data_IF_010887130292
#
_entry.id   IF_010887130292
#
_cell.length_a   1.000
_cell.length_b   1.000
_cell.length_c   1.000
_cell.angle_alpha   90.00
_cell.angle_beta   90.00
_cell.angle_gamma   90.00
#
_symmetry.space_group_name_H-M   'P 1'
#
loop_
_entity.id
_entity.type
_entity.pdbx_description
1 polymer ?
#
# COMPACT_ATOMS: atom_id res chain seq x y z
N UNK A 1 3.48 3.12 -16.58
CA UNK A 1 2.46 2.93 -17.29
C UNK A 1 1.94 1.85 -16.62
N UNK A 2 0.96 2.02 -15.56
CA UNK A 2 0.76 0.19 -15.02
C UNK A 2 -0.45 -0.10 -16.24
N UNK A 3 -0.19 -1.33 -16.68
CA UNK A 3 -1.02 -1.83 -17.74
C UNK A 3 -0.18 -3.30 -17.42
N UNK A 4 -0.23 -3.91 -16.31
CA UNK A 4 0.36 -5.09 -16.33
C UNK A 4 -1.02 -5.57 -16.61
N UNK A 5 -1.35 -7.20 -17.23
CA UNK A 5 -2.25 -8.21 -17.67
C UNK A 5 -2.43 -8.85 -16.37
N UNK A 6 -1.75 -8.76 -15.65
CA UNK A 6 -1.87 -9.73 -14.22
C UNK A 6 -2.14 -8.76 -12.99
N UNK A 7 -3.03 -8.79 -12.37
CA UNK A 7 -3.11 -8.68 -11.02
C UNK A 7 -1.82 -8.85 -9.67
N UNK A 8 -1.19 -7.33 -9.15
CA UNK A 8 -0.52 -7.80 -8.48
C UNK A 8 -0.55 -8.36 -6.84
N UNK A 9 0.32 -8.85 -6.82
CA UNK A 9 0.16 -9.45 -5.22
C UNK A 9 1.54 -8.99 -4.45
N UNK A 10 1.40 -8.10 -3.58
CA UNK A 10 2.12 -7.23 -2.89
C UNK A 10 2.57 -7.40 -1.13
N UNK A 11 3.79 -8.30 -1.13
CA UNK A 11 4.28 -8.10 0.10
C UNK A 11 4.57 -6.81 1.03
N UNK A 12 3.47 -6.63 1.87
CA UNK A 12 3.90 -5.38 2.86
C UNK A 12 5.05 -5.78 4.16
N UNK A 13 6.19 -4.80 4.13
CA UNK A 13 7.01 -4.51 5.12
C UNK A 13 6.83 -2.93 5.83
N UNK A 14 6.41 -3.48 7.29
CA UNK A 14 6.25 -1.85 8.08
C UNK A 14 7.76 -1.91 8.83
N UNK A 15 8.39 -0.87 8.52
CA UNK A 15 9.55 -0.53 9.60
C UNK A 15 9.57 0.16 10.95
N UNK A 16 9.75 -0.14 11.70
CA UNK A 16 9.96 0.74 12.96
C UNK A 16 11.25 0.48 14.00
N UNK A 17 11.65 0.75 14.52
CA UNK A 17 13.20 0.82 15.13
C UNK A 17 13.93 -0.05 14.13
N UNK A 18 14.14 -0.04 12.86
CA UNK A 18 15.03 -0.59 12.21
C UNK A 18 14.74 -2.02 11.23
N UNK A 19 13.08 -2.47 12.63
CA UNK A 19 12.59 -3.91 12.33
C UNK A 19 12.01 -4.07 11.96
N UNK A 20 11.41 -5.08 11.18
CA UNK A 20 10.19 -5.56 10.47
C UNK A 20 9.14 -5.80 11.48
N UNK A 21 7.58 -5.25 11.57
CA UNK A 21 6.94 -5.28 12.58
C UNK A 21 5.45 -4.97 11.91
N UNK A 22 4.69 -5.46 12.83
CA UNK A 22 2.94 -4.99 12.69
C UNK A 22 2.60 -4.19 13.51
N UNK A 23 1.66 -3.24 13.22
CA UNK A 23 0.70 -3.24 14.53
C UNK A 23 -0.46 -3.40 14.63
N UNK A 24 -1.23 -3.72 14.94
CA UNK A 24 -2.95 -3.83 15.03
C UNK A 24 -3.82 -2.97 15.12
N UNK A 25 -4.06 -2.85 13.65
CA UNK A 25 -5.30 -1.35 14.19
C UNK A 25 -4.73 -0.36 13.81
N UNK A 26 -2.87 -0.34 13.59
CA UNK A 26 -2.38 1.05 13.82
C UNK A 26 -1.92 1.66 15.49
N UNK A 27 -2.18 0.65 16.04
CA UNK A 27 -1.67 0.69 18.03
C UNK A 27 -0.30 0.44 18.13
N UNK A 28 0.51 1.53 18.37
CA UNK A 28 1.95 1.62 19.00
C UNK A 28 2.28 0.62 19.90
N UNK A 29 1.29 0.40 20.66
CA UNK A 29 1.12 -0.93 21.75
C UNK A 29 1.00 -2.12 22.08
N UNK A 30 0.53 -2.42 20.30
CA UNK A 30 -0.01 -3.89 19.72
C UNK A 30 0.71 -4.22 18.86
N UNK A 31 2.29 -3.94 18.81
CA UNK A 31 3.49 -4.26 17.79
C UNK A 31 3.47 -5.70 18.35
N UNK A 32 3.79 -6.29 17.02
CA UNK A 32 4.56 -7.73 16.70
C UNK A 32 5.58 -7.53 15.89
N UNK A 33 6.73 -8.05 16.43
CA UNK A 33 7.73 -7.99 15.52
C UNK A 33 8.27 -9.17 14.83
N UNK A 34 8.09 -8.99 13.88
CA UNK A 34 8.24 -10.37 12.64
C UNK A 34 10.10 -10.41 12.25
N UNK A 35 10.40 -9.90 12.25
CA UNK A 35 12.10 -9.69 11.62
C UNK A 35 13.02 -8.59 12.38
N UNK A 36 13.96 -9.19 12.93
CA UNK A 36 15.05 -7.88 13.21
C UNK A 36 16.01 -7.56 11.76
N UNK A 37 15.86 -8.64 10.71
CA UNK A 37 16.68 -7.88 9.86
C UNK A 37 15.70 -7.68 8.82
N UNK A 38 15.33 -6.25 8.18
CA UNK A 38 13.99 -6.12 7.15
C UNK A 38 14.84 -6.64 5.56
N UNK A 39 15.82 -6.06 4.92
CA UNK A 39 16.67 -6.74 4.21
C UNK A 39 16.80 -8.06 3.46
N UNK A 40 17.08 -9.33 4.98
CA UNK A 40 16.79 -10.30 4.32
C UNK A 40 15.19 -10.48 4.39
N UNK A 41 14.26 -10.10 4.90
CA UNK A 41 12.72 -9.84 4.95
C UNK A 41 12.43 -10.06 3.37
N UNK A 42 13.00 -8.17 2.88
CA UNK A 42 12.93 -8.32 1.71
C UNK A 42 13.47 -9.06 0.59
N UNK A 43 14.43 -9.65 0.39
CA UNK A 43 15.17 -10.72 -0.04
C UNK A 43 14.02 -12.00 -0.02
N UNK A 44 13.51 -12.30 1.26
CA UNK A 44 12.65 -13.29 1.13
C UNK A 44 11.29 -13.71 0.86
N UNK A 45 11.10 -12.21 0.29
CA UNK A 45 9.61 -12.11 -0.19
C UNK A 45 9.93 -12.03 -1.77
N UNK A 46 11.26 -11.37 -2.26
CA UNK A 46 11.29 -11.71 -3.33
C UNK A 46 11.93 -13.44 -3.80
N UNK A 47 12.57 -13.82 -3.12
CA UNK A 47 12.70 -15.26 -3.27
C UNK A 47 11.50 -16.24 -3.65
N UNK A 48 10.26 -15.82 -2.80
CA UNK A 48 9.21 -16.22 -2.75
C UNK A 48 8.07 -15.83 -4.25
N UNK A 49 8.71 -15.09 -4.79
CA UNK A 49 8.34 -14.44 -6.41
C UNK A 49 7.94 -13.39 -6.34
N UNK A 50 7.54 -12.21 -4.96
CA UNK A 50 7.02 -11.07 -5.20
C UNK A 50 7.33 -10.70 -6.25
N UNK A 51 6.22 -9.74 -7.51
CA UNK A 51 6.60 -8.74 -8.33
C UNK A 51 6.77 -7.28 -7.97
N UNK A 52 6.52 -6.91 -6.73
CA UNK A 52 6.87 -5.66 -5.94
C UNK A 52 6.65 -5.71 -4.66
N UNK A 53 6.86 -4.60 -3.84
CA UNK A 53 7.31 -4.97 -2.46
C UNK A 53 6.90 -3.17 -1.86
N UNK A 54 5.78 -3.46 -0.72
CA UNK A 54 5.39 -2.21 0.01
C UNK A 54 6.49 -1.92 0.95
N UNK A 55 6.18 -0.81 1.67
CA UNK A 55 7.30 -0.50 2.57
C UNK A 55 6.98 0.87 3.13
N UNK A 56 6.46 0.21 3.94
CA UNK A 56 6.11 2.08 5.14
C UNK A 56 6.95 2.11 6.37
N UNK A 57 7.42 3.52 6.39
CA UNK A 57 7.91 3.83 7.44
C UNK A 57 7.09 4.20 8.68
N UNK A 58 7.33 3.67 9.58
CA UNK A 58 6.20 3.52 10.65
C UNK A 58 6.38 4.84 11.59
N UNK A 59 7.90 5.11 11.84
CA UNK A 59 8.47 5.88 12.26
C UNK A 59 8.57 7.77 11.42
N UNK A 60 8.57 7.27 10.46
CA UNK A 60 8.33 8.70 9.54
C UNK A 60 6.94 8.92 9.60
N UNK A 61 6.11 8.02 9.90
CA UNK A 61 4.25 8.41 9.48
C UNK A 61 4.44 9.17 10.97
N UNK A 62 4.46 8.29 11.83
CA UNK A 62 4.77 9.08 13.51
C UNK A 62 5.19 10.71 13.60
N UNK A 63 5.84 10.64 13.24
CA UNK A 63 6.96 11.99 12.96
C UNK A 63 6.98 12.93 11.65
N UNK A 64 6.57 12.62 10.98
CA UNK A 64 6.55 13.30 9.89
C UNK A 64 7.21 13.58 8.58
N UNK A 65 8.26 12.82 9.33
CA UNK A 65 9.60 12.97 8.14
C UNK A 65 10.23 11.39 8.04
N UNK A 66 10.76 10.71 7.16
CA UNK A 66 11.33 9.55 7.28
C UNK A 66 12.33 9.43 7.96
N UNK A 67 12.49 8.45 8.76
CA UNK A 67 13.32 7.90 9.31
C UNK A 67 14.02 7.00 8.79
N UNK A 68 14.18 5.98 8.01
CA UNK A 68 14.28 5.04 7.72
C UNK A 68 15.18 4.27 6.34
N UNK A 69 15.43 5.78 5.74
CA UNK A 69 16.04 5.93 4.82
C UNK A 69 17.56 5.32 4.14
N UNK A 70 18.07 4.97 5.29
CA UNK A 70 19.18 4.17 4.93
C UNK A 70 18.69 2.87 5.01
N UNK A 71 18.24 2.49 5.78
CA UNK A 71 17.47 0.81 5.69
C UNK A 71 16.75 0.68 4.18
N UNK A 72 16.02 1.54 4.00
CA UNK A 72 15.19 1.58 2.39
C UNK A 72 16.40 1.44 1.43
N UNK A 73 17.21 2.28 1.64
CA UNK A 73 18.13 2.13 0.40
C UNK A 73 19.27 0.70 0.77
N UNK A 74 19.64 0.21 1.57
CA UNK A 74 19.72 -1.31 1.90
C UNK A 74 19.26 -2.17 0.99
N UNK A 75 17.85 -1.94 1.37
CA UNK A 75 16.50 -3.14 1.00
C UNK A 75 16.71 -2.62 -0.68
N UNK A 76 16.57 -1.61 -0.98
CA UNK A 76 16.54 -1.71 -2.51
C UNK A 76 17.78 -2.47 -3.46
N UNK A 77 18.82 -2.05 -2.81
CA UNK A 77 20.51 -2.62 -3.36
C UNK A 77 20.54 -3.81 -3.57
N UNK A 78 19.46 -5.21 -2.23
CA UNK A 78 19.31 -5.78 -1.88
C UNK A 78 18.37 -6.80 -3.22
N UNK A 79 17.94 -6.14 -3.47
CA UNK A 79 16.31 -6.76 -4.16
C UNK A 79 16.42 -6.03 -5.62
N UNK A 80 15.63 -7.11 -6.66
CA UNK A 80 15.98 -6.55 -7.98
C UNK A 80 13.55 -6.33 -8.24
N UNK A 81 13.06 -6.22 -7.34
CA UNK A 81 11.95 -5.92 -7.73
C UNK A 81 11.36 -4.41 -7.71
N UNK A 82 10.47 -4.05 -8.15
CA UNK A 82 10.49 -2.43 -7.77
C UNK A 82 9.51 -2.44 -6.54
N UNK A 83 9.89 -1.12 -5.89
CA UNK A 83 8.99 -0.73 -4.12
C UNK A 83 8.38 0.21 -4.15
N UNK A 84 7.25 0.36 -3.32
CA UNK A 84 6.65 1.28 -2.84
C UNK A 84 7.26 1.98 -1.57
N UNK A 85 7.16 3.09 -1.60
CA UNK A 85 7.40 3.62 0.05
C UNK A 85 6.40 4.73 0.54
N UNK A 86 6.12 4.76 1.56
CA UNK A 86 5.09 5.47 2.21
C UNK A 86 5.65 5.99 3.41
N UNK A 87 5.38 6.60 4.50
CA UNK A 87 5.39 7.38 5.65
C UNK A 87 6.80 8.15 6.11
N UNK A 88 5.84 9.69 6.24
CA UNK A 88 6.54 11.06 6.71
C UNK A 88 6.43 11.96 5.59
N UNK A 89 6.24 11.55 4.75
CA UNK A 89 6.50 12.34 3.18
C UNK A 89 5.36 13.44 2.92
N UNK A 90 6.05 14.46 3.58
CA UNK A 90 4.61 15.94 3.93
C UNK A 90 5.85 16.96 2.61
N UNK A 91 6.69 16.67 2.26
CA UNK A 91 7.52 17.98 1.25
C UNK A 91 7.86 17.25 0.15
N UNK A 92 7.82 17.84 -1.18
CA UNK A 92 8.29 17.95 -2.01
C UNK A 92 10.21 17.10 -2.05
N UNK A 93 10.40 18.10 -1.61
CA UNK A 93 11.90 17.34 -1.21
C UNK A 93 12.09 16.30 -0.39
N UNK A 94 11.12 15.73 0.39
CA UNK A 94 11.50 14.58 0.97
C UNK A 94 11.10 13.02 -0.08
N UNK A 95 9.80 13.56 -0.55
CA UNK A 95 9.47 12.96 -1.75
C UNK A 95 10.55 12.87 -3.00
N UNK A 96 11.40 13.84 -3.56
CA UNK A 96 12.47 13.76 -4.28
C UNK A 96 13.29 12.62 -4.01
N UNK A 97 13.61 12.92 -2.49
CA UNK A 97 15.05 12.64 -2.24
C UNK A 97 14.55 11.07 -1.96
N UNK A 98 13.52 10.38 -1.61
CA UNK A 98 13.03 8.87 -1.97
C UNK A 98 13.20 8.42 -2.92
N UNK A 99 12.34 9.35 -4.03
CA UNK A 99 12.69 8.83 -5.54
C UNK A 99 14.00 8.36 -6.20
N UNK A 100 14.99 9.30 -5.64
CA UNK A 100 16.90 9.72 -6.08
C UNK A 100 17.12 8.24 -5.62
N UNK A 101 16.77 7.39 -4.47
CA UNK A 101 17.40 6.54 -3.80
C UNK A 101 16.79 5.03 -4.88
N UNK A 102 15.85 5.55 -5.66
CA UNK A 102 15.60 4.42 -6.73
C UNK A 102 14.48 3.37 -6.09
N UNK A 103 13.38 4.33 -5.07
CA UNK A 103 11.82 3.42 -4.50
C UNK A 103 11.50 4.09 -6.00
N UNK A 104 10.70 3.04 -6.78
CA UNK A 104 9.33 2.82 -8.11
C UNK A 104 8.83 3.80 -7.43
N UNK A 105 8.00 4.16 -6.76
CA UNK A 105 6.78 5.03 -6.70
C UNK A 105 6.97 5.36 -4.65
N UNK A 106 6.48 6.54 -4.12
CA UNK A 106 6.51 7.16 -3.10
C UNK A 106 4.47 6.98 -2.94
N UNK A 107 4.15 6.76 -1.50
CA UNK A 107 2.80 6.69 -1.38
C UNK A 107 2.47 7.96 -0.52
N UNK A 108 1.86 8.68 -0.37
CA UNK A 108 1.06 10.14 0.03
C UNK A 108 -0.49 9.67 0.56
N UNK A 109 -0.25 9.71 2.34
CA UNK A 109 -1.37 9.74 2.72
C UNK A 109 -2.44 10.87 3.07
N UNK A 110 -1.99 11.22 4.98
CA UNK A 110 -2.47 12.26 5.48
C UNK A 110 -2.23 13.61 4.61
N UNK A 111 -0.83 13.74 4.09
CA UNK A 111 -1.04 15.51 3.25
C UNK A 111 -1.40 15.05 1.80
N UNK A 112 -1.87 14.57 1.37
CA UNK A 112 -2.70 14.20 0.31
C UNK A 112 -4.08 14.86 0.61
N UNK A 113 -4.85 14.82 1.91
CA UNK A 113 -5.94 14.92 2.56
C UNK A 113 -5.82 16.67 3.25
N UNK A 114 -4.95 16.93 3.44
CA UNK A 114 -4.48 18.54 3.50
C UNK A 114 -4.08 19.61 2.93
N UNK A 115 -3.74 18.68 1.75
CA UNK A 115 -3.57 19.65 0.32
C UNK A 115 -3.64 19.03 -0.91
N UNK A 116 -4.55 18.39 -1.76
CA UNK A 116 -5.12 18.00 -2.82
C UNK A 116 -4.26 19.12 -3.94
N UNK A 117 -3.96 19.82 -3.75
CA UNK A 117 -2.67 20.77 -5.14
C UNK A 117 -1.75 20.81 -5.23
N UNK A 118 -1.55 20.34 -3.91
CA UNK A 118 0.19 19.70 -3.82
C UNK A 118 0.07 18.37 -4.13
N UNK A 119 -0.73 17.51 -4.56
CA UNK A 119 -0.75 16.16 -4.99
C UNK A 119 -0.73 16.31 -6.38
N UNK A 120 -1.59 17.40 -6.76
CA UNK A 120 -1.37 17.86 -8.54
C UNK A 120 -0.10 18.11 -9.03
N UNK A 121 0.25 18.98 -8.28
CA UNK A 121 1.84 19.45 -8.80
C UNK A 121 3.09 18.26 -8.65
N UNK A 122 2.63 17.83 -7.26
CA UNK A 122 3.20 15.95 -7.17
C UNK A 122 3.27 15.23 -8.55
N UNK A 123 2.22 14.77 -8.74
CA UNK A 123 1.66 13.98 -9.86
C UNK A 123 2.21 14.75 -11.77
N UNK A 124 2.22 16.32 -11.51
CA UNK A 124 2.53 16.91 -12.80
C UNK A 124 3.90 16.35 -12.96
N UNK A 125 4.90 16.82 -11.71
CA UNK A 125 6.61 16.58 -11.31
C UNK A 125 6.79 15.49 -11.35
N UNK A 126 6.64 14.26 -10.88
CA UNK A 126 6.76 13.10 -10.74
C UNK A 126 5.77 12.09 -11.43
N UNK A 127 5.92 12.26 -12.96
CA UNK A 127 4.59 11.06 -13.51
C UNK A 127 4.71 9.71 -13.37
N UNK A 128 3.49 9.02 -13.16
CA UNK A 128 3.49 7.76 -12.60
C UNK A 128 4.21 7.20 -11.15
N UNK A 129 4.70 8.63 -10.64
CA UNK A 129 5.40 7.72 -9.62
C UNK A 129 4.85 8.33 -7.93
N UNK A 130 3.37 8.49 -8.68
CA UNK A 130 3.01 9.00 -6.97
C UNK A 130 1.86 8.13 -6.95
N UNK A 131 1.57 7.69 -6.06
CA UNK A 131 1.02 6.83 -5.30
C UNK A 131 -0.10 7.60 -3.71
N UNK A 132 -1.83 7.44 -3.72
CA UNK A 132 -2.57 8.08 -3.22
C UNK A 132 -2.66 7.07 -1.82
N UNK A 133 -2.71 6.87 -0.78
CA UNK A 133 -3.01 6.13 0.09
C UNK A 133 -4.29 6.88 0.90
N UNK A 134 -5.61 6.02 0.80
CA UNK A 134 -6.55 6.20 1.28
C UNK A 134 -7.03 5.42 2.26
N UNK A 135 -6.73 5.57 3.34
CA UNK A 135 -7.13 4.84 4.77
C UNK A 135 -8.49 4.78 5.19
N UNK A 136 -9.26 4.64 5.35
CA UNK A 136 -10.78 4.40 6.04
C UNK A 136 -11.24 3.50 7.12
N UNK A 137 -12.14 3.97 7.89
CA UNK A 137 -12.67 3.40 8.83
C UNK A 137 -14.41 3.80 8.50
N UNK A 138 -15.01 2.90 8.07
CA UNK A 138 -16.65 3.27 8.11
C UNK A 138 -16.80 4.39 6.45
N UNK A 139 -16.10 4.12 5.89
CA UNK A 139 -16.41 4.44 4.49
C UNK A 139 -16.13 6.57 4.83
N UNK A 140 -15.60 6.54 6.27
CA UNK A 140 -14.63 8.20 6.38
C UNK A 140 -13.20 8.06 6.19
N UNK A 141 -12.35 9.03 5.76
CA UNK A 141 -11.14 8.34 5.70
C UNK A 141 -10.22 9.18 6.59
N UNK A 142 -9.38 8.48 7.02
CA UNK A 142 -8.20 8.26 8.35
C UNK A 142 -7.15 8.97 7.95
N UNK A 143 -6.62 10.15 8.90
CA UNK A 143 -5.50 11.09 8.51
C UNK A 143 -4.40 10.91 9.80
N UNK A 144 -3.24 11.06 9.75
CA UNK A 144 -2.57 11.02 11.22
C UNK A 144 -1.98 9.64 11.67
N UNK A 145 -1.74 8.94 10.87
CA UNK A 145 -1.93 7.64 11.50
C UNK A 145 -2.62 7.13 11.93
N UNK A 146 -3.97 6.86 11.19
CA UNK A 146 -5.25 6.69 12.08
C UNK A 146 -5.82 7.33 12.97
N UNK A 147 -5.38 7.93 13.70
CA UNK A 147 -6.01 8.65 15.01
C UNK A 147 -6.59 9.51 15.20
N UNK A 148 -7.00 9.90 13.62
CA UNK A 148 -8.40 10.88 13.05
C UNK A 148 -8.72 10.73 12.19
N UNK A 149 -10.27 11.18 12.04
CA UNK A 149 -11.02 10.87 10.96
C UNK A 149 -11.08 12.66 10.21
N UNK A 150 -11.03 12.90 8.70
CA UNK A 150 -11.39 13.78 8.33
C UNK A 150 -13.21 14.01 8.00
N UNK A 151 -13.44 15.31 7.78
CA UNK A 151 -14.93 14.97 6.86
C UNK A 151 -14.79 14.89 5.67
N UNK A 152 -14.25 14.19 4.69
CA UNK A 152 -14.18 13.52 3.74
C UNK A 152 -14.85 12.07 3.88
N UNK A 153 -15.64 11.77 2.55
CA UNK A 153 -15.53 10.39 2.41
C UNK A 153 -14.75 9.86 1.65
N UNK A 154 -14.55 8.54 1.33
CA UNK A 154 -13.65 7.67 0.73
C UNK A 154 -14.33 8.40 -0.71
N UNK A 155 -15.00 8.41 -1.41
CA UNK A 155 -15.77 8.52 -2.64
C UNK A 155 -15.34 9.84 -3.24
N UNK A 156 -15.62 10.95 -1.75
CA UNK A 156 -15.78 12.35 -2.54
C UNK A 156 -13.87 12.52 -2.54
N UNK A 157 -13.44 11.78 -1.72
CA UNK A 157 -12.10 12.61 -1.70
C UNK A 157 -11.32 11.58 -3.01
N UNK A 158 -11.66 10.76 -2.98
CA UNK A 158 -11.16 9.72 -4.36
C UNK A 158 -11.37 10.28 -5.79
N UNK A 159 -12.52 11.24 -5.71
CA UNK A 159 -13.25 11.92 -7.01
C UNK A 159 -11.86 13.03 -7.51
N UNK A 160 -11.57 13.77 -6.16
CA UNK A 160 -11.31 15.34 -5.66
C UNK A 160 -9.59 14.61 -6.00
N UNK A 161 -8.51 13.48 -5.38
CA UNK A 161 -7.53 12.89 -5.83
C UNK A 161 -7.37 12.88 -7.46
N UNK A 162 -8.50 12.03 -8.01
CA UNK A 162 -8.58 11.40 -9.06
C UNK A 162 -8.45 12.39 -10.68
N UNK A 163 -8.45 13.88 -10.19
CA UNK A 163 -7.84 14.81 -10.81
C UNK A 163 -6.62 14.91 -11.22
N UNK A 164 -5.94 14.54 -10.45
CA UNK A 164 -4.52 14.81 -9.83
C UNK A 164 -3.88 13.88 -10.89
N UNK A 165 -4.45 12.59 -11.19
CA UNK A 165 -4.20 11.40 -11.91
C UNK A 165 -3.08 11.00 -11.50
N UNK A 166 -2.85 10.22 -10.18
CA UNK A 166 -2.30 10.01 -9.58
C UNK A 166 -1.85 8.14 -10.32
N UNK A 167 -0.81 7.75 -9.99
CA UNK A 167 -0.09 6.70 -10.82
C UNK A 167 -1.20 5.19 -10.19
N UNK A 168 -1.92 5.73 -8.71
CA UNK A 168 -2.40 4.40 -8.21
C UNK A 168 -3.13 4.96 -7.09
N UNK A 169 -4.39 4.29 -6.81
CA UNK A 169 -4.89 5.00 -5.13
C UNK A 169 -4.56 3.35 -4.36
N UNK A 170 -4.17 3.84 -3.38
CA UNK A 170 -4.45 2.37 -2.51
C UNK A 170 -5.15 2.28 -1.30
N UNK A 171 -6.25 1.50 -1.30
CA UNK A 171 -7.64 1.55 -0.12
C UNK A 171 -6.66 0.79 0.66
N UNK A 172 -6.98 1.35 2.44
CA UNK A 172 -6.83 0.19 3.57
C UNK A 172 -7.97 0.49 4.30
N UNK A 173 -8.84 -0.10 4.66
CA UNK A 173 -9.94 -0.05 5.74
C UNK A 173 -8.50 -0.67 6.98
N UNK A 174 -9.04 0.23 7.62
CA UNK A 174 -8.06 0.48 8.98
C UNK A 174 -8.65 -0.15 10.48
N UNK A 175 -9.80 -0.86 9.91
CA UNK A 175 -11.16 -1.64 10.86
C UNK A 175 -10.57 -2.94 10.82
N UNK A 176 -10.15 -3.38 9.62
CA UNK A 176 -9.63 -4.59 9.35
C UNK A 176 -7.85 -5.14 9.21
N UNK A 177 -7.37 -3.93 9.04
CA UNK A 177 -5.73 -4.00 9.24
C UNK A 177 -5.30 -4.70 10.25
N UNK A 178 -4.75 -6.04 9.91
CA UNK A 178 -3.97 -6.70 10.66
C UNK A 178 -4.97 -7.61 11.50
N UNK A 179 -6.36 -7.77 11.39
CA UNK A 179 -7.49 -8.59 11.82
C UNK A 179 -7.68 -9.84 11.69
N UNK A 180 -7.00 -10.29 10.19
CA UNK A 180 -7.31 -11.25 9.27
C UNK A 180 -9.12 -11.54 9.50
N UNK A 181 -9.63 -10.61 8.97
CA UNK A 181 -11.81 -10.81 9.20
C UNK A 181 -11.81 -10.99 7.72
N UNK A 182 -10.95 -10.37 6.66
CA UNK A 182 -11.46 -10.21 5.24
C UNK A 182 -11.31 -8.65 5.15
N UNK A 183 -10.85 -8.65 3.39
CA UNK A 183 -11.39 -7.37 2.85
C UNK A 183 -12.60 -6.34 3.09
N UNK A 184 -12.48 -5.63 2.87
CA UNK A 184 -13.53 -4.21 2.81
C UNK A 184 -13.87 -4.14 1.09
N UNK A 185 -14.76 -5.51 0.37
CA UNK A 185 -15.16 -5.64 -0.37
C UNK A 185 -16.36 -4.44 -1.07
N UNK A 186 -16.97 -3.77 0.03
CA UNK A 186 -18.34 -3.13 -0.47
C UNK A 186 -17.47 -1.41 -0.41
N UNK A 187 -16.91 -1.59 0.16
CA UNK A 187 -16.02 0.37 0.09
C UNK A 187 -14.69 -0.03 -1.37
N UNK A 188 -14.38 -0.98 -1.06
CA UNK A 188 -13.72 -1.03 -2.64
C UNK A 188 -14.67 -1.05 -3.86
N UNK A 189 -15.77 -1.39 -3.77
CA UNK A 189 -16.86 -1.52 -4.71
C UNK A 189 -17.43 0.20 -4.55
N UNK A 190 -17.14 0.71 -3.91
CA UNK A 190 -17.68 2.03 -3.87
C UNK A 190 -16.68 3.11 -4.62
N UNK A 191 -15.19 2.84 -4.34
CA UNK A 191 -14.59 3.52 -4.77
C UNK A 191 -14.27 3.45 -6.54
N UNK A 192 -14.44 2.25 -7.06
CA UNK A 192 -14.18 2.02 -7.91
C UNK A 192 -15.45 2.18 -9.18
N UNK A 193 -16.50 3.01 -8.52
CA UNK A 193 -17.16 3.68 -8.99
C UNK A 193 -17.00 4.88 -9.57
N UNK A 194 -16.25 5.84 -9.23
CA UNK A 194 -16.02 7.18 -8.86
C UNK A 194 -14.35 7.38 -9.28
N UNK A 195 -13.29 6.40 -9.42
CA UNK A 195 -12.27 6.77 -9.93
C UNK A 195 -12.02 5.72 -11.34
N UNK A 196 -10.88 6.33 -11.78
CA UNK A 196 -10.73 5.68 -13.35
C UNK A 196 -9.06 4.63 -12.66
N UNK A 197 -8.19 5.75 -12.04
CA UNK A 197 -7.01 5.10 -11.86
C UNK A 197 -6.95 3.93 -10.88
N UNK A 198 -6.04 2.99 -11.02
CA UNK A 198 -5.92 1.83 -10.94
C UNK A 198 -6.03 1.90 -9.69
N UNK A 199 -6.61 0.60 -8.82
CA UNK A 199 -6.99 0.65 -7.16
C UNK A 199 -5.89 -0.55 -6.99
N UNK A 200 -5.16 -0.57 -6.04
CA UNK A 200 -4.71 -1.86 -4.91
C UNK A 200 -5.40 -1.38 -3.56
N UNK A 201 -5.95 -3.12 -3.19
CA UNK A 201 -6.71 -3.38 -1.94
C UNK A 201 -5.75 -3.92 -0.61
N UNK A 202 -6.08 -3.04 0.29
CA UNK A 202 -5.29 -3.07 1.77
C UNK A 202 -6.36 -3.50 2.56
N UNK A 203 -5.82 -4.14 3.89
CA UNK A 203 -6.34 -4.43 5.08
C UNK A 203 -7.29 -5.57 4.66
N UNK A 204 -6.87 -6.31 6.12
CA UNK A 204 -7.73 -7.56 6.23
C UNK A 204 -7.56 -8.97 5.21
N UNK A 205 -7.02 -8.84 4.90
CA UNK A 205 -6.56 -10.19 3.63
C UNK A 205 -5.98 -10.78 4.48
N UNK A 206 -6.96 -12.23 4.68
CA UNK A 206 -6.51 -13.52 5.83
C UNK A 206 -6.46 -14.52 5.29
N UNK A 207 -7.13 -14.73 3.84
CA UNK A 207 -7.28 -16.54 3.26
C UNK A 207 -7.57 -16.23 1.97
N UNK A 208 -6.65 -17.25 1.25
CA UNK A 208 -7.42 -17.33 -0.22
C UNK A 208 -7.98 -17.32 -1.38
N UNK A 209 -9.17 -17.19 0.21
CA UNK A 209 -10.46 -16.98 -0.43
C UNK A 209 -11.16 -15.31 -0.86
N UNK A 210 -10.28 -14.96 0.15
CA UNK A 210 -10.33 -13.28 0.11
C UNK A 210 -9.49 -12.68 -0.95
N UNK A 211 -8.18 -13.04 -1.29
CA UNK A 211 -7.66 -13.21 -2.88
C UNK A 211 -8.46 -13.60 -4.21
N UNK A 212 -9.06 -14.70 -3.96
CA UNK A 212 -9.90 -14.77 -5.20
C UNK A 212 -11.66 -13.49 -5.55
N UNK A 213 -11.87 -13.31 -4.13
CA UNK A 213 -12.94 -12.71 -4.00
C UNK A 213 -12.52 -11.18 -4.87
N UNK A 214 -11.35 -10.57 -4.67
CA UNK A 214 -10.88 -9.37 -4.80
C UNK A 214 -9.85 -9.47 -6.19
N UNK A 215 -9.76 -10.44 -7.31
CA UNK A 215 -9.31 -11.15 -7.94
C UNK A 215 -10.37 -11.21 -8.80
N UNK A 216 -11.66 -10.97 -8.32
CA UNK A 216 -13.03 -10.72 -9.50
C UNK A 216 -13.28 -8.85 -9.51
N UNK A 217 -12.62 -8.39 -8.58
CA UNK A 217 -12.88 -7.09 -8.95
C UNK A 217 -11.71 -6.11 -9.74
N UNK A 218 -12.45 -5.42 -10.61
CA UNK A 218 -10.92 -4.50 -11.32
C UNK A 218 -10.23 -3.60 -10.76
N UNK A 219 -9.46 -4.55 -10.11
CA UNK A 219 -8.25 -3.87 -8.88
C UNK A 219 -7.41 -3.82 -9.98
N UNK A 220 -5.59 -3.27 -10.00
CA UNK A 220 -4.53 -3.48 -9.98
C UNK A 220 -3.92 -4.33 -9.28
N UNK A 221 -4.23 -4.64 -8.27
CA UNK A 221 -3.24 -5.83 -7.00
C UNK A 221 -4.25 -5.48 -5.73
N UNK A 222 -3.14 -6.41 -4.60
CA UNK A 222 -3.74 -6.74 -3.48
C UNK A 222 -2.36 -6.38 -2.35
N UNK A 223 -2.17 -5.56 -1.52
CA UNK A 223 -1.18 -5.27 -0.48
C UNK A 223 -1.73 -6.75 0.68
N UNK A 224 -0.85 -7.26 1.21
CA UNK A 224 -0.90 -8.30 1.61
C UNK A 224 -0.15 -8.20 3.36
N UNK A 225 0.01 -7.79 4.40
CA UNK A 225 0.81 -8.17 5.52
C UNK A 225 0.85 -9.56 6.05
N UNK A 226 0.14 -9.22 7.22
CA UNK A 226 0.40 -10.42 8.61
C UNK A 226 -0.11 -11.72 7.88
N UNK A 227 -0.73 -11.97 7.22
CA UNK A 227 -1.61 -12.93 6.26
C UNK A 227 -0.12 -13.53 5.89
N UNK A 228 0.67 -13.50 5.02
CA UNK A 228 2.02 -13.76 4.57
C UNK A 228 2.92 -14.05 5.68
N UNK A 229 3.13 -13.19 6.35
CA UNK A 229 4.05 -13.51 7.96
C UNK A 229 3.28 -14.70 8.45
N UNK A 230 2.01 -14.83 8.73
CA UNK A 230 1.95 -16.12 9.70
C UNK A 230 1.58 -17.15 9.16
N UNK A 231 1.59 -16.89 7.55
CA UNK A 231 1.76 -18.23 6.60
C UNK A 231 -0.12 -18.88 6.42
N UNK A 232 -0.91 -18.41 6.69
CA UNK A 232 -1.87 -18.24 6.40
C UNK A 232 -2.42 -18.27 4.72
N UNK A 233 -1.35 -17.39 4.30
CA UNK A 233 -1.67 -17.40 2.68
C UNK A 233 -0.15 -17.61 1.97
N UNK A 234 0.40 -18.36 1.40
CA UNK A 234 1.39 -18.80 0.83
C UNK A 234 1.46 -17.68 -0.78
N UNK A 235 2.40 -16.81 -0.74
CA UNK A 235 2.13 -16.16 -1.72
C UNK A 235 2.55 -16.65 -3.34
N UNK A 236 2.83 -17.45 -3.44
CA UNK A 236 3.05 -18.37 -4.59
C UNK A 236 1.52 -18.96 -4.95
N UNK A 237 0.87 -19.64 -3.86
CA UNK A 237 -0.78 -20.03 -4.05
C UNK A 237 -1.59 -18.58 -4.30
N UNK A 238 -1.54 -17.11 -3.67
CA UNK A 238 -2.02 -16.20 -4.22
C UNK A 238 -2.21 -15.54 -5.72
N UNK A 239 -0.90 -16.14 -5.80
CA UNK A 239 -0.58 -15.52 -7.15
C UNK A 239 -1.45 -16.44 -8.36
N UNK A 240 -0.70 -17.82 -8.09
CA UNK A 240 -1.71 -18.77 -8.60
C UNK A 240 -2.98 -18.33 -9.34
N UNK A 241 -4.05 -18.29 -8.35
CA UNK A 241 -5.34 -17.84 -8.06
C UNK A 241 -5.83 -16.21 -9.00
N UNK A 242 -4.43 -15.31 -8.70
CA UNK A 242 -4.99 -14.32 -9.28
C UNK A 242 -4.55 -14.42 -11.51
N UNK A 243 -3.68 -15.52 -11.66
CA UNK A 243 -3.18 -15.98 -13.08
C UNK A 243 -4.48 -16.83 -13.44
N UNK A 244 -5.15 -17.45 -12.72
CA UNK A 244 -6.18 -18.36 -13.83
C UNK A 244 -7.31 -17.18 -13.94
N UNK A 245 -7.45 -16.32 -12.89
CA UNK A 245 -9.08 -15.25 -13.09
C UNK A 245 -8.57 -14.36 -14.01
N UNK A 246 -7.46 -14.01 -14.31
CA UNK A 246 -6.86 -13.28 -15.67
C UNK A 246 -7.31 -13.81 -16.96
N UNK A 247 -7.39 -15.33 -17.06
CA UNK A 247 -7.70 -15.97 -18.38
C UNK A 247 -8.57 -15.96 -18.69
N UNK A 248 -10.47 -16.05 -17.61
CA UNK A 248 -11.27 -16.55 -17.67
C UNK A 248 -12.19 -14.94 -18.08
N UNK A 249 -11.50 -13.60 -17.64
CA UNK A 249 -12.08 -12.55 -18.09
C UNK A 249 -12.07 -12.22 -20.08
N UNK A 250 -10.89 -12.72 -20.22
CA UNK A 250 -11.13 -12.78 -21.63
C UNK A 250 -11.38 -13.58 -22.65
N UNK A 251 -12.46 -14.59 -22.32
CA UNK A 251 -12.91 -15.65 -22.66
C UNK A 251 -14.36 -14.90 -22.70
#
# INVERSE_FOLDING_TARGET
MFRSDKMLIIPAIDLRDGKCVRLTQGQKEAETIFSHDPVDMAKTWQDQGADYLHLVDLDGAFEGVPKNLALVEKIITRIKIPVEFGGGLRTSHAVKAVLDLGVDRVIIGTKAVDSPVWVHDLCAAFPGRIAIGIDAKNGTVAVKGWTALCEWTVEDFASEIEKASPSVIIYTDISKDGMLQGPDIQGLQGLLRVVKTPVIASGGISSLKDVEALSRLNIAGMIIGKALYTGHIKLSKAKQLCTINATEKTE
#
